data_IF_737840737904
#
_entry.id   IF_737840737904
#
_cell.length_a   1.000
_cell.length_b   1.000
_cell.length_c   1.000
_cell.angle_alpha   90.00
_cell.angle_beta   90.00
_cell.angle_gamma   90.00
#
_symmetry.space_group_name_H-M   'P 1'
#
loop_
_entity.id
_entity.type
_entity.pdbx_description
1 polymer ?
#
# COMPACT_ATOMS: atom_id res chain seq x y z
N UNK A 1 21.98 -7.57 -3.88
CA UNK A 1 22.02 -7.80 -3.76
C UNK A 1 20.86 -7.65 -3.20
N UNK A 2 20.26 -7.84 -2.92
CA UNK A 2 19.29 -7.13 -2.91
C UNK A 2 18.87 -6.83 -2.12
N UNK A 3 18.79 -5.84 -2.17
CA UNK A 3 18.31 -5.15 -1.38
C UNK A 3 17.24 -4.61 -1.27
N UNK A 4 16.46 -5.04 -2.15
CA UNK A 4 15.55 -4.76 -2.26
C UNK A 4 13.75 -5.36 -1.84
N UNK A 5 13.64 -4.79 -0.91
CA UNK A 5 12.73 -5.45 -0.16
C UNK A 5 11.84 -4.68 -0.48
N UNK A 6 10.22 -5.38 -1.08
CA UNK A 6 9.24 -4.30 -1.56
C UNK A 6 8.22 -5.39 -1.41
N UNK A 7 7.20 -5.26 -0.61
CA UNK A 7 5.72 -6.14 -0.67
C UNK A 7 4.74 -4.68 -0.94
N UNK A 8 3.31 -5.83 -1.23
CA UNK A 8 2.45 -5.18 -1.76
C UNK A 8 1.37 -5.87 -1.71
N UNK A 9 0.24 -5.08 -1.58
CA UNK A 9 -1.35 -5.72 -1.81
C UNK A 9 -2.45 -4.89 -3.10
N UNK A 10 -2.87 -5.60 -3.29
CA UNK A 10 -4.20 -5.70 -4.43
C UNK A 10 -5.41 -4.92 -3.82
N UNK A 11 -6.03 -4.13 -3.43
CA UNK A 11 -7.73 -4.03 -3.03
C UNK A 11 -8.29 -3.31 -4.17
N UNK A 12 -9.69 -4.17 -4.23
CA UNK A 12 -11.04 -3.65 -5.34
C UNK A 12 -11.73 -2.57 -4.73
N UNK A 13 -12.38 -1.57 -5.01
CA UNK A 13 -12.79 -0.97 -4.22
C UNK A 13 -14.02 -1.15 -5.37
N UNK A 14 -15.34 -1.15 -4.77
CA UNK A 14 -16.77 -1.47 -5.01
C UNK A 14 -17.62 -0.14 -4.66
N UNK A 15 -18.08 0.70 -5.36
CA UNK A 15 -19.08 1.11 -4.92
C UNK A 15 -18.81 2.04 -3.82
N UNK A 16 -17.45 2.58 -4.20
CA UNK A 16 -16.65 3.09 -3.13
C UNK A 16 -16.58 2.59 -1.90
N UNK A 17 -16.48 1.13 -1.80
CA UNK A 17 -16.36 0.25 -0.72
C UNK A 17 -15.47 -0.72 -1.04
N UNK A 18 -14.25 -0.50 -0.09
CA UNK A 18 -12.88 -1.41 -0.14
C UNK A 18 -13.03 -2.80 0.24
N UNK A 19 -12.89 -3.56 -0.68
CA UNK A 19 -13.17 -4.90 -0.50
C UNK A 19 -11.99 -5.40 0.05
N UNK A 20 -12.27 -6.21 1.63
CA UNK A 20 -11.59 -7.05 2.47
C UNK A 20 -10.01 -6.16 2.83
N UNK A 21 -10.99 -4.79 3.11
CA UNK A 21 -9.54 -4.29 3.28
C UNK A 21 -8.62 -4.65 4.59
N UNK A 22 -9.32 -5.18 5.61
CA UNK A 22 -8.62 -5.25 7.18
C UNK A 22 -8.01 -5.95 6.54
N UNK A 23 -8.23 -7.28 6.05
CA UNK A 23 -7.67 -8.78 5.66
C UNK A 23 -6.33 -8.59 4.78
N UNK A 24 -6.72 -7.19 3.61
CA UNK A 24 -5.35 -6.99 2.93
C UNK A 24 -4.25 -6.10 3.85
N UNK A 25 -5.12 -5.25 4.37
CA UNK A 25 -3.96 -4.55 5.15
C UNK A 25 -2.76 -5.45 6.37
N UNK A 26 -3.57 -6.19 6.81
CA UNK A 26 -3.28 -7.61 7.89
C UNK A 26 -2.06 -8.40 7.08
N UNK A 27 -2.28 -8.60 5.78
CA UNK A 27 -1.62 -9.10 4.75
C UNK A 27 -0.37 -8.56 4.58
N UNK A 28 -0.51 -6.95 4.34
CA UNK A 28 0.40 -6.28 4.24
C UNK A 28 1.41 -6.18 5.10
N UNK A 29 0.57 -6.25 6.74
CA UNK A 29 1.94 -5.95 7.59
C UNK A 29 2.70 -6.99 8.04
N UNK A 30 1.64 -8.10 7.64
CA UNK A 30 2.51 -9.78 7.59
C UNK A 30 3.36 -10.02 6.77
N UNK A 31 3.82 -10.02 5.09
CA UNK A 31 4.80 -9.71 4.30
C UNK A 31 5.34 -8.67 4.80
N UNK A 32 5.49 -7.47 5.14
CA UNK A 32 6.64 -6.61 5.79
C UNK A 32 7.07 -7.31 6.35
N UNK A 33 6.62 -7.66 7.29
CA UNK A 33 7.10 -8.61 9.12
C UNK A 33 8.28 -9.73 8.64
N UNK A 34 7.81 -10.45 7.46
CA UNK A 34 8.75 -11.33 7.05
C UNK A 34 9.48 -10.71 6.23
N UNK A 35 10.02 -9.80 5.80
CA UNK A 35 11.20 -9.20 4.98
C UNK A 35 11.49 -8.55 6.46
N UNK A 36 11.47 -8.37 7.44
CA UNK A 36 12.16 -7.46 9.03
C UNK A 36 11.89 -6.20 8.37
N UNK A 37 10.86 -5.80 7.66
CA UNK A 37 10.29 -4.12 7.56
C UNK A 37 9.21 -3.76 8.67
N UNK A 38 9.54 -3.16 9.11
CA UNK A 38 8.44 -2.57 10.34
C UNK A 38 8.10 -1.30 9.84
N UNK A 39 6.80 -1.54 9.60
CA UNK A 39 5.86 -0.27 8.94
C UNK A 39 5.90 0.74 10.26
N UNK A 40 6.08 1.81 9.66
CA UNK A 40 6.25 3.00 10.66
C UNK A 40 5.08 3.66 11.52
N UNK A 41 3.66 2.76 10.98
CA UNK A 41 2.12 3.19 11.20
C UNK A 41 1.44 1.97 11.83
N UNK A 42 0.61 2.38 12.03
CA UNK A 42 -0.41 0.74 12.40
C UNK A 42 -1.38 0.91 11.48
N UNK A 43 -1.74 -0.67 11.65
CA UNK A 43 -2.89 -0.82 10.85
C UNK A 43 -3.84 0.01 10.33
N UNK A 44 -4.55 0.95 11.63
CA UNK A 44 -5.32 1.64 11.66
C UNK A 44 -5.40 2.67 10.79
N UNK A 45 -4.15 3.31 11.19
CA UNK A 45 -3.56 4.64 10.16
C UNK A 45 -3.49 3.92 8.71
N UNK A 46 -3.17 3.11 8.55
CA UNK A 46 -2.84 2.85 7.22
C UNK A 46 -4.84 2.41 6.03
N UNK A 47 -5.18 1.79 7.17
CA UNK A 47 -6.66 1.88 6.83
C UNK A 47 -6.95 2.59 6.69
N UNK A 48 -7.33 4.08 7.48
CA UNK A 48 -7.91 5.32 7.61
C UNK A 48 -7.06 5.74 5.97
N UNK A 49 -5.85 5.99 6.25
CA UNK A 49 -5.57 6.07 4.90
C UNK A 49 -5.73 6.11 3.53
N UNK A 50 -6.16 4.76 3.79
CA UNK A 50 -7.13 4.13 2.45
C UNK A 50 -7.86 4.56 2.00
N UNK A 51 -9.07 4.84 3.02
CA UNK A 51 -10.43 4.95 3.08
C UNK A 51 -10.38 6.53 2.75
N UNK A 52 -9.67 7.38 3.26
CA UNK A 52 -9.48 8.99 3.24
C UNK A 52 -9.11 9.04 1.23
N UNK A 53 -8.46 8.27 0.82
CA UNK A 53 -7.98 8.36 -0.26
C UNK A 53 -9.13 8.12 -1.29
N UNK A 54 -9.88 6.81 -1.13
CA UNK A 54 -10.81 6.60 -2.62
C UNK A 54 -11.89 8.15 -1.64
N UNK A 55 -12.01 8.17 -0.58
CA UNK A 55 -13.02 9.00 -0.69
C UNK A 55 -12.41 10.77 -1.17
N UNK A 56 -10.90 10.72 -0.84
CA UNK A 56 -10.97 12.41 -1.64
C UNK A 56 -11.02 12.70 -3.31
N UNK A 57 -10.61 10.87 -3.53
CA UNK A 57 -10.43 10.66 -5.18
C UNK A 57 -11.73 10.48 -5.98
N UNK A 58 -13.00 10.34 -4.80
CA UNK A 58 -14.39 10.01 -5.32
C UNK A 58 -14.22 8.96 -6.14
N UNK A 59 -13.58 7.79 -6.13
CA UNK A 59 -13.53 6.39 -6.69
C UNK A 59 -14.30 5.34 -6.20
N UNK A 60 -15.01 5.23 -7.47
CA UNK A 60 -16.38 4.64 -7.22
C UNK A 60 -16.19 3.38 -7.15
N UNK A 61 -15.08 2.57 -8.13
CA UNK A 61 -14.91 1.21 -8.48
C UNK A 61 -13.21 1.66 -9.21
N UNK A 62 -12.83 1.01 -8.62
CA UNK A 62 -11.27 1.04 -8.85
C UNK A 62 -10.29 0.33 -7.91
N UNK A 63 -9.22 0.32 -8.20
CA UNK A 63 -8.34 -0.23 -7.48
C UNK A 63 -6.91 0.22 -6.70
N UNK A 64 -6.32 -0.26 -5.70
CA UNK A 64 -5.65 0.36 -4.70
C UNK A 64 -4.36 -0.68 -4.65
N UNK A 65 -3.39 0.18 -4.57
CA UNK A 65 -2.21 -0.98 -4.58
C UNK A 65 -1.54 -0.61 -3.65
N UNK A 66 -1.00 -0.99 -2.41
CA UNK A 66 0.02 -0.05 -0.86
C UNK A 66 0.83 -0.77 -1.28
N UNK A 67 2.01 0.05 -1.51
CA UNK A 67 3.42 -0.61 -1.14
C UNK A 67 4.34 -0.16 0.25
N UNK A 68 5.27 -1.09 0.40
CA UNK A 68 5.79 -1.08 1.67
C UNK A 68 7.52 -1.07 0.96
N UNK A 69 8.58 -0.56 1.18
CA UNK A 69 9.89 -1.23 0.87
C UNK A 69 10.64 -0.44 1.67
N UNK A 70 11.86 -1.08 1.45
CA UNK A 70 13.06 -0.65 2.23
C UNK A 70 13.92 0.13 1.15
N UNK A 71 14.73 1.31 1.37
CA UNK A 71 15.27 2.15 0.50
C UNK A 71 15.65 3.19 0.93
N UNK A 72 16.86 3.83 0.90
CA UNK A 72 17.46 4.68 0.85
C UNK A 72 17.25 5.59 -0.75
N UNK A 73 17.24 5.51 -1.22
CA UNK A 73 17.15 6.29 -1.83
C UNK A 73 18.39 6.15 -2.49
N UNK A 74 18.63 6.06 -2.78
CA UNK A 74 19.45 6.30 -3.49
C UNK A 74 20.42 6.79 -3.66
N UNK A 75 21.05 6.89 -3.72
CA UNK A 75 22.35 7.29 -3.68
C UNK A 75 22.66 6.92 -2.95
N UNK A 76 23.18 5.73 -2.72
CA UNK A 76 23.84 5.32 -2.17
C UNK A 76 24.32 5.66 -0.70
N UNK A 77 23.81 6.03 -0.54
CA UNK A 77 24.57 6.92 0.71
C UNK A 77 24.40 5.63 1.78
N UNK A 78 24.33 5.64 2.85
CA UNK A 78 24.42 5.19 3.42
C UNK A 78 23.46 3.92 4.19
N UNK A 79 23.81 2.70 4.19
CA UNK A 79 23.33 1.76 4.02
C UNK A 79 22.94 1.98 5.52
N UNK A 80 23.24 2.50 6.35
CA UNK A 80 22.55 2.52 8.13
C UNK A 80 21.56 2.94 7.95
N UNK A 81 21.08 3.91 6.83
CA UNK A 81 19.99 4.59 7.21
C UNK A 81 18.96 4.10 6.54
N UNK A 82 18.29 2.64 6.76
CA UNK A 82 17.12 2.11 5.68
C UNK A 82 16.26 2.51 6.24
N UNK A 83 15.20 2.88 5.69
CA UNK A 83 14.24 3.19 6.34
C UNK A 83 13.13 3.43 5.41
N UNK A 84 12.19 2.62 6.22
CA UNK A 84 10.92 1.73 5.41
C UNK A 84 9.90 3.11 4.94
N UNK A 85 9.05 2.84 3.94
CA UNK A 85 8.44 3.43 3.15
C UNK A 85 7.48 3.29 2.77
N UNK A 86 6.67 3.88 2.91
CA UNK A 86 4.76 3.42 2.44
C UNK A 86 4.29 4.20 2.00
N UNK A 87 3.86 3.68 0.31
CA UNK A 87 2.68 4.80 -0.11
C UNK A 87 1.61 3.90 -1.08
N UNK A 88 0.61 5.00 -1.14
CA UNK A 88 -0.82 3.77 -1.89
C UNK A 88 -1.15 4.48 -2.89
N UNK A 89 -1.09 3.68 -4.08
CA UNK A 89 -1.82 4.10 -5.17
C UNK A 89 -3.11 3.66 -5.25
N UNK A 90 -3.88 4.74 -6.18
CA UNK A 90 -5.32 4.68 -6.22
C UNK A 90 -5.17 4.75 -7.42
N UNK A 91 -6.09 4.23 -8.64
CA UNK A 91 -6.58 4.45 -9.76
C UNK A 91 -7.94 4.30 -9.86
N UNK A 92 -8.78 5.19 -10.73
CA UNK A 92 -10.25 4.89 -11.15
C UNK A 92 -10.07 3.44 -12.11
N UNK A 93 -11.23 2.84 -11.99
CA UNK A 93 -11.10 1.85 -13.57
C UNK A 93 -12.37 2.18 -14.08
N UNK A 94 -11.87 2.07 -15.74
CA UNK A 94 -12.99 3.31 -16.39
C UNK A 94 -14.06 2.11 -16.72
N UNK A 95 -15.55 3.06 -16.55
CA UNK A 95 -16.68 1.84 -16.76
C UNK A 95 -16.63 1.40 -17.93
N UNK A 96 -15.97 1.89 -19.31
CA UNK A 96 -16.09 0.24 -20.22
C UNK A 96 -15.24 -0.72 -20.18
N UNK A 97 -14.32 -1.17 -18.94
CA UNK A 97 -13.64 -1.93 -19.10
C UNK A 97 -14.65 -3.08 -18.56
N UNK A 98 -15.79 -2.32 -17.58
CA UNK A 98 -16.14 -3.26 -16.49
C UNK A 98 -17.60 -3.88 -17.76
N UNK A 99 -16.85 -5.12 -18.10
CA UNK A 99 -17.61 -5.71 -18.27
C UNK A 99 -17.86 -6.95 -18.35
#
# INVERSE_FOLDING_TARGET
>A
MHYASLVFEGLRVYNTKIFKLEEHTDRLFNSAKILDMKIPYSTNEIMDATKTLVYDQDIQNGYIRPFVWRGSEMMGVSAQNTKINVAIAIWDWPTYFDH
#
